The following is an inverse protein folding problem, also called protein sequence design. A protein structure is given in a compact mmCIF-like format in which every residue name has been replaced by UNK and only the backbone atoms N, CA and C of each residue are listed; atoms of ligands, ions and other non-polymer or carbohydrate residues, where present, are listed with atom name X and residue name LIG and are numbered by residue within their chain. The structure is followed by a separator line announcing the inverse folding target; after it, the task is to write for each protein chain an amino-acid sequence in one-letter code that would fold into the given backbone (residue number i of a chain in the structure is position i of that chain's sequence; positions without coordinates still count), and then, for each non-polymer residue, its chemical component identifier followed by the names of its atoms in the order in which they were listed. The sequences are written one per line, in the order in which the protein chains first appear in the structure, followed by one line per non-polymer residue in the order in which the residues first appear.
data_IF_557676202068
#
_entry.id   IF_557676202068
#
_cell.length_a   1.000
_cell.length_b   1.000
_cell.length_c   1.000
_cell.angle_alpha   90.00
_cell.angle_beta   90.00
_cell.angle_gamma   90.00
#
_symmetry.space_group_name_H-M   'P 1'
#
loop_
_entity.id
_entity.type
_entity.pdbx_description
1 polymer ?
#
# COMPACT_ATOMS: atom_id res chain seq x y z
N UNK A 1 -5.31 -29.44 -29.36
CA UNK A 1 -5.13 -28.74 -28.23
C UNK A 1 -4.02 -28.92 -27.55
N UNK A 2 -3.06 -28.59 -27.45
CA UNK A 2 -1.76 -28.70 -26.77
C UNK A 2 -1.85 -28.65 -25.54
N UNK A 3 -1.84 -29.48 -24.47
CA UNK A 3 -2.05 -29.78 -23.17
C UNK A 3 -0.43 -29.08 -22.53
N UNK A 4 -0.44 -28.43 -21.53
CA UNK A 4 1.03 -28.14 -21.42
C UNK A 4 1.19 -28.50 -19.68
N UNK A 5 2.72 -28.90 -18.93
CA UNK A 5 2.48 -28.93 -17.71
C UNK A 5 2.77 -27.92 -16.99
N UNK A 6 2.86 -27.32 -15.49
CA UNK A 6 3.79 -26.52 -14.42
C UNK A 6 3.83 -27.03 -13.70
N UNK A 7 4.96 -26.75 -12.74
CA UNK A 7 5.15 -27.40 -11.80
C UNK A 7 5.93 -26.42 -10.66
N UNK A 8 5.47 -26.61 -9.13
CA UNK A 8 5.79 -25.77 -7.99
C UNK A 8 5.00 -25.18 -7.57
N UNK A 9 5.01 -24.50 -6.04
CA UNK A 9 6.32 -24.12 -6.28
C UNK A 9 7.28 -25.30 -5.30
N UNK A 10 8.55 -24.99 -5.88
CA UNK A 10 9.47 -25.67 -5.18
C UNK A 10 10.21 -24.93 -4.56
N UNK A 11 10.97 -25.36 -3.35
CA UNK A 11 11.99 -24.28 -2.78
C UNK A 11 13.26 -24.58 -2.73
N UNK A 12 14.35 -23.78 -3.03
CA UNK A 12 15.77 -24.30 -3.34
C UNK A 12 16.68 -23.26 -2.92
N UNK A 13 17.29 -23.42 -2.22
CA UNK A 13 18.77 -22.41 -2.31
C UNK A 13 17.87 -20.96 -1.56
N UNK A 14 16.70 -21.17 -0.94
CA UNK A 14 16.47 -19.73 -0.04
C UNK A 14 15.31 -19.07 -1.37
N UNK A 15 15.37 -19.30 -2.21
CA UNK A 15 14.31 -19.00 -4.05
C UNK A 15 12.85 -19.97 -3.82
N UNK A 16 11.49 -19.60 -4.11
CA UNK A 16 10.88 -19.75 -4.56
C UNK A 16 10.64 -20.60 -6.49
N UNK A 17 10.55 -21.11 -6.61
CA UNK A 17 11.01 -21.70 -8.11
C UNK A 17 9.29 -21.96 -8.92
N UNK A 18 9.23 -21.83 -9.69
CA UNK A 18 7.71 -22.84 -10.83
C UNK A 18 8.34 -22.71 -12.23
N UNK A 19 8.06 -23.99 -12.86
CA UNK A 19 8.36 -24.14 -13.96
C UNK A 19 7.12 -24.80 -14.94
N UNK A 20 7.37 -24.79 -16.80
CA UNK A 20 6.52 -25.00 -16.92
C UNK A 20 6.79 -25.46 -18.38
N UNK A 21 6.09 -25.93 -19.21
CA UNK A 21 6.22 -26.66 -20.51
C UNK A 21 5.23 -27.08 -20.95
N UNK A 22 5.26 -26.65 -22.51
CA UNK A 22 4.38 -27.00 -23.42
C UNK A 22 4.91 -29.01 -23.68
N UNK A 23 3.79 -29.31 -24.13
CA UNK A 23 3.97 -31.05 -24.76
C UNK A 23 4.22 -30.86 -26.16
N UNK A 24 4.39 -29.87 -26.98
CA UNK A 24 5.33 -29.91 -27.98
C UNK A 24 6.22 -28.96 -27.86
N UNK A 25 7.30 -28.96 -26.48
CA UNK A 25 8.18 -28.68 -26.28
C UNK A 25 8.61 -27.13 -27.35
N UNK A 26 7.64 -26.52 -27.14
CA UNK A 26 8.17 -25.43 -28.24
C UNK A 26 7.85 -24.02 -26.93
N UNK A 27 7.00 -24.39 -26.21
CA UNK A 27 7.46 -23.22 -24.96
C UNK A 27 8.16 -24.09 -23.76
N UNK A 28 9.05 -23.27 -22.82
CA UNK A 28 9.80 -23.64 -21.77
C UNK A 28 9.82 -22.21 -20.97
N UNK A 29 9.52 -22.02 -19.84
CA UNK A 29 9.55 -20.99 -18.95
C UNK A 29 10.28 -21.46 -16.89
N UNK A 30 10.46 -20.71 -16.69
CA UNK A 30 11.67 -20.73 -15.33
C UNK A 30 11.11 -19.55 -14.62
N UNK A 31 9.83 -19.24 -13.33
CA UNK A 31 10.21 -18.38 -12.87
C UNK A 31 11.22 -18.82 -11.18
N UNK A 32 11.84 -17.63 -10.92
CA UNK A 32 12.86 -17.82 -9.67
C UNK A 32 12.53 -16.56 -8.84
N UNK A 33 11.85 -16.58 -7.97
CA UNK A 33 11.53 -15.40 -6.69
C UNK A 33 12.89 -15.59 -5.31
N UNK A 34 13.45 -14.61 -5.74
CA UNK A 34 13.91 -14.88 -4.12
C UNK A 34 14.03 -13.53 -3.19
N UNK A 35 13.87 -13.82 -1.66
CA UNK A 35 13.53 -12.54 -0.97
C UNK A 35 14.84 -12.34 0.10
N UNK A 36 15.88 -11.17 -0.22
CA UNK A 36 17.10 -10.73 0.41
C UNK A 36 16.42 -9.67 1.52
N UNK A 37 17.34 -9.69 2.43
CA UNK A 37 17.27 -8.49 3.27
C UNK A 37 18.03 -7.51 2.92
N UNK A 38 17.42 -5.94 3.39
CA UNK A 38 18.07 -5.08 2.23
C UNK A 38 17.92 -4.43 3.64
N UNK A 39 19.03 -3.28 3.73
CA UNK A 39 18.93 -1.66 4.60
C UNK A 39 17.65 -1.08 5.08
N UNK A 40 16.89 -1.33 3.98
CA UNK A 40 15.82 -0.28 3.78
C UNK A 40 14.17 -1.52 4.20
N UNK A 41 14.39 -2.48 4.36
CA UNK A 41 13.41 -3.66 4.29
C UNK A 41 13.90 -4.85 3.70
N UNK A 42 12.34 -5.73 3.00
CA UNK A 42 13.17 -6.66 2.07
C UNK A 42 12.84 -6.36 0.80
N UNK A 43 13.78 -6.69 -0.24
CA UNK A 43 14.37 -6.59 -1.76
C UNK A 43 13.73 -7.94 -2.31
N UNK A 44 12.92 -8.21 -2.92
CA UNK A 44 12.61 -9.17 -4.60
C UNK A 44 13.05 -9.52 -5.28
N UNK A 45 13.89 -10.34 -5.66
CA UNK A 45 14.41 -10.43 -7.19
C UNK A 45 13.52 -11.75 -7.46
N UNK A 46 13.17 -11.43 -8.98
CA UNK A 46 12.63 -11.81 -9.78
C UNK A 46 13.01 -12.27 -11.15
N UNK A 47 13.75 -13.51 -11.46
CA UNK A 47 13.93 -13.95 -12.70
C UNK A 47 12.84 -14.73 -13.19
N UNK A 48 13.52 -14.56 -14.68
CA UNK A 48 12.62 -15.24 -15.38
C UNK A 48 12.88 -15.75 -16.99
N UNK A 49 13.44 -16.78 -16.92
CA UNK A 49 13.61 -17.58 -18.46
C UNK A 49 12.79 -18.16 -19.19
N UNK A 50 12.53 -17.30 -20.23
CA UNK A 50 11.62 -18.19 -21.41
C UNK A 50 11.82 -18.52 -22.57
N UNK A 51 11.77 -19.82 -22.97
CA UNK A 51 12.26 -20.15 -24.20
C UNK A 51 11.36 -20.68 -25.23
N UNK A 52 10.95 -19.81 -26.08
CA UNK A 52 9.98 -20.21 -27.36
C UNK A 52 11.00 -20.40 -28.57
N UNK A 53 10.01 -21.54 -29.52
CA UNK A 53 10.83 -22.33 -30.57
C UNK A 53 10.21 -21.43 -31.86
N UNK A 54 10.43 -19.76 -31.68
CA UNK A 54 9.81 -19.47 -33.12
C UNK A 54 10.07 -20.38 -34.34
N UNK A 55 8.82 -20.20 -35.12
CA UNK A 55 9.08 -20.72 -36.62
C UNK A 55 9.92 -20.05 -37.44
N UNK A 56 10.69 -20.68 -38.11
CA UNK A 56 11.47 -20.38 -39.00
C UNK A 56 11.18 -19.30 -40.60
N UNK A 57 9.60 -19.33 -40.29
CA UNK A 57 8.99 -17.91 -41.31
C UNK A 57 9.10 -17.02 -40.05
N UNK A 58 9.22 -16.85 -39.02
CA UNK A 58 9.04 -15.86 -38.12
C UNK A 58 10.20 -14.79 -38.21
N UNK A 59 11.35 -15.96 -38.10
CA UNK A 59 12.83 -15.41 -38.35
C UNK A 59 13.17 -14.41 -39.93
N UNK A 60 12.39 -15.26 -40.48
CA UNK A 60 12.95 -14.78 -41.62
C UNK A 60 11.91 -13.40 -42.28
N UNK A 61 10.34 -13.17 -41.59
CA UNK A 61 10.38 -11.99 -41.38
C UNK A 61 10.81 -10.42 -40.75
N UNK A 62 11.86 -10.70 -40.06
CA UNK A 62 12.50 -9.77 -39.15
C UNK A 62 11.96 -9.36 -38.41
N UNK A 63 10.52 -10.03 -37.65
CA UNK A 63 10.19 -9.62 -36.27
C UNK A 63 11.00 -10.13 -35.12
N UNK A 64 11.34 -8.98 -33.96
CA UNK A 64 11.85 -9.30 -33.26
C UNK A 64 11.23 -10.21 -32.22
N UNK A 65 12.19 -11.12 -31.73
CA UNK A 65 11.26 -11.87 -30.81
C UNK A 65 10.81 -11.05 -29.57
N UNK A 66 9.84 -11.68 -29.87
CA UNK A 66 8.65 -10.79 -28.64
C UNK A 66 9.54 -11.04 -26.90
N UNK A 67 9.72 -9.90 -26.38
CA UNK A 67 10.81 -9.68 -25.19
C UNK A 67 9.69 -10.35 -23.95
N UNK A 68 9.20 -11.76 -24.29
CA UNK A 68 8.16 -12.26 -23.40
C UNK A 68 8.42 -12.01 -22.08
N UNK A 69 9.72 -12.29 -21.60
CA UNK A 69 10.80 -12.30 -20.22
C UNK A 69 10.01 -10.74 -19.99
N UNK A 70 10.67 -10.26 -20.34
CA UNK A 70 10.52 -8.35 -19.77
C UNK A 70 8.86 -8.35 -19.86
N UNK A 71 8.14 -8.29 -20.69
CA UNK A 71 6.38 -8.23 -20.95
C UNK A 71 5.96 -8.79 -19.91
N UNK A 72 6.36 -10.38 -19.40
CA UNK A 72 5.16 -11.01 -18.30
C UNK A 72 6.33 -10.24 -17.13
N UNK A 73 7.27 -9.90 -16.91
CA UNK A 73 7.46 -9.32 -15.27
C UNK A 73 7.37 -8.13 -15.50
N UNK A 74 7.41 -7.38 -16.52
CA UNK A 74 6.78 -5.41 -16.26
C UNK A 74 5.01 -5.64 -15.96
N UNK A 75 4.26 -6.57 -16.87
CA UNK A 75 2.68 -6.25 -16.94
C UNK A 75 2.18 -7.02 -15.93
N UNK A 76 2.59 -8.40 -15.79
CA UNK A 76 2.19 -9.56 -14.83
C UNK A 76 1.96 -9.59 -13.19
N UNK A 77 4.24 -10.05 -13.30
CA UNK A 77 4.56 -10.22 -12.16
C UNK A 77 4.78 -9.06 -11.29
N UNK A 78 5.82 -7.52 -11.56
CA UNK A 78 5.32 -6.26 -10.92
C UNK A 78 4.31 -5.77 -10.70
N UNK A 79 2.85 -5.67 -11.22
CA UNK A 79 1.64 -5.46 -10.51
C UNK A 79 1.20 -5.82 -9.79
N UNK A 80 0.93 -7.39 -9.58
CA UNK A 80 1.09 -8.24 -8.31
C UNK A 80 1.84 -8.26 -7.61
N UNK A 81 3.03 -8.01 -7.02
CA UNK A 81 4.16 -7.95 -6.30
C UNK A 81 3.86 -6.64 -5.72
N UNK A 82 3.21 -5.75 -6.79
CA UNK A 82 2.96 -4.25 -6.02
C UNK A 82 1.64 -4.35 -5.18
N UNK A 83 0.67 -4.84 -5.80
CA UNK A 83 -0.87 -4.69 -5.77
C UNK A 83 -0.95 -5.45 -3.89
N UNK A 84 -0.01 -6.85 -3.85
CA UNK A 84 0.09 -7.35 -2.36
C UNK A 84 1.03 -6.81 -1.30
N UNK A 85 1.93 -6.13 -1.62
CA UNK A 85 2.91 -5.31 -0.82
C UNK A 85 2.84 -3.54 -0.89
N UNK A 86 2.17 -2.84 -1.65
CA UNK A 86 1.57 -1.85 -1.70
C UNK A 86 0.69 -1.75 -0.54
N UNK A 87 -0.10 -2.65 -0.15
CA UNK A 87 -0.88 -2.97 1.09
C UNK A 87 -0.06 -2.26 2.89
N UNK A 88 0.97 -2.24 2.28
CA UNK A 88 1.95 -1.77 3.48
C UNK A 88 2.38 -0.24 3.48
N UNK A 89 2.29 0.52 2.05
CA UNK A 89 2.86 1.32 1.83
C UNK A 89 2.33 2.22 0.80
N UNK A 90 1.50 3.47 1.73
CA UNK A 90 0.70 4.67 0.73
C UNK A 90 -0.66 4.36 1.37
N UNK A 91 -1.09 5.05 1.99
CA UNK A 91 -2.25 5.94 2.39
C UNK A 91 -3.49 5.57 0.50
N UNK A 92 -3.98 5.05 1.48
CA UNK A 92 -5.67 4.72 0.82
C UNK A 92 -5.89 4.90 -1.12
N UNK A 93 -6.26 3.71 -2.01
CA UNK A 93 -7.86 3.38 -1.38
C UNK A 93 -8.38 2.40 -2.01
N UNK A 94 -8.74 1.42 -0.69
CA UNK A 94 -9.78 0.40 -0.95
C UNK A 94 -10.49 -0.08 0.73
N UNK A 95 -11.60 -0.38 0.54
CA UNK A 95 -12.42 -0.75 1.47
C UNK A 95 -12.39 -0.82 3.27
N UNK A 96 -10.98 -0.90 3.53
CA UNK A 96 -10.52 -1.24 4.98
C UNK A 96 -9.61 -0.23 5.55
N UNK A 97 -9.47 1.02 4.80
CA UNK A 97 -8.94 2.44 5.40
C UNK A 97 -10.03 3.43 5.64
N UNK A 98 -10.00 3.92 6.69
CA UNK A 98 -10.63 5.32 6.55
C UNK A 98 -10.64 6.00 5.86
N UNK A 99 -11.91 6.70 4.76
CA UNK A 99 -11.28 7.42 3.86
C UNK A 99 -10.95 8.52 4.11
N UNK A 100 -9.68 9.17 3.31
CA UNK A 100 -8.75 10.23 4.05
C UNK A 100 -8.43 10.34 2.56
N UNK A 101 -7.76 11.98 3.07
CA UNK A 101 -7.81 12.76 1.57
C UNK A 101 -6.67 13.80 1.70
N UNK A 102 -5.50 13.84 1.39
CA UNK A 102 -4.55 14.87 1.47
C UNK A 102 -5.10 16.36 1.22
N UNK A 103 -5.16 17.20 2.27
CA UNK A 103 -6.10 18.61 2.09
C UNK A 103 -4.48 19.64 2.44
N UNK A 104 -3.03 19.51 2.10
CA UNK A 104 -2.08 19.61 2.18
C UNK A 104 -0.88 19.35 2.91
N UNK A 105 0.24 19.58 2.08
CA UNK A 105 1.46 19.45 2.31
C UNK A 105 2.77 20.39 2.47
N UNK A 106 3.57 20.14 3.71
CA UNK A 106 4.58 20.98 3.59
C UNK A 106 5.89 20.45 3.96
N UNK A 107 6.67 20.75 3.22
CA UNK A 107 8.04 19.88 3.15
C UNK A 107 9.43 21.25 3.30
N UNK A 108 10.04 20.87 4.47
CA UNK A 108 11.02 22.32 5.12
C UNK A 108 11.59 21.71 6.21
N UNK A 109 12.24 23.19 6.88
CA UNK A 109 12.97 22.85 8.13
C UNK A 109 11.27 22.37 9.09
N UNK A 110 11.78 21.80 10.33
CA UNK A 110 10.35 21.48 11.28
C UNK A 110 10.09 22.69 11.93
N UNK A 111 11.03 23.37 12.63
CA UNK A 111 10.74 24.19 12.79
C UNK A 111 9.62 25.50 12.28
N UNK A 112 9.85 25.70 11.16
CA UNK A 112 8.91 26.06 9.97
C UNK A 112 7.42 25.56 9.32
N UNK A 113 7.55 24.20 9.27
CA UNK A 113 7.00 23.45 9.47
C UNK A 113 5.28 23.60 10.62
N UNK A 114 6.30 24.07 11.83
CA UNK A 114 5.64 23.88 12.91
C UNK A 114 4.75 25.34 13.18
N UNK A 115 5.01 26.55 12.25
CA UNK A 115 4.42 27.67 12.43
C UNK A 115 3.12 27.41 11.10
N UNK A 116 3.52 26.43 10.38
CA UNK A 116 2.20 26.42 9.12
C UNK A 116 1.01 25.32 9.92
N UNK A 117 0.83 24.41 11.01
CA UNK A 117 0.29 23.90 11.48
C UNK A 117 -1.45 24.17 11.32
N UNK A 118 -1.20 25.42 12.22
CA UNK A 118 -2.25 26.36 12.24
C UNK A 118 -3.13 26.63 10.84
N UNK A 119 -2.45 26.80 9.78
CA UNK A 119 -2.65 26.63 8.77
C UNK A 119 -3.59 25.32 7.82
N UNK A 120 -2.40 24.29 8.18
CA UNK A 120 -2.91 22.69 7.63
C UNK A 120 -4.53 22.80 8.89
N UNK A 121 -4.47 23.21 10.01
CA UNK A 121 -5.89 22.53 10.65
C UNK A 121 -7.20 23.08 9.68
N UNK A 122 -7.01 24.35 9.35
CA UNK A 122 -8.10 25.36 9.24
C UNK A 122 -8.90 24.99 7.60
N UNK A 123 -7.48 23.79 7.30
CA UNK A 123 -7.84 23.36 5.48
C UNK A 123 -8.96 22.27 5.88
N UNK A 124 -8.96 21.29 6.99
CA UNK A 124 -9.92 20.06 7.34
C UNK A 124 -10.96 20.61 8.61
N UNK A 125 -12.04 19.88 8.20
CA UNK A 125 -13.09 19.77 9.29
C UNK A 125 -12.33 19.20 10.31
N UNK A 126 -11.66 17.26 10.51
CA UNK A 126 -11.82 16.18 11.04
C UNK A 126 -10.67 15.65 10.43
N UNK A 127 -10.12 14.95 10.71
CA UNK A 127 -8.63 14.61 10.33
C UNK A 127 -7.37 14.12 11.07
N UNK A 128 -6.17 14.17 10.90
CA UNK A 128 -5.23 14.24 11.04
C UNK A 128 -3.69 15.01 10.52
N UNK A 129 -2.91 15.63 10.85
CA UNK A 129 -1.35 15.73 10.30
C UNK A 129 -0.54 15.50 11.14
N UNK A 130 0.24 14.10 10.40
CA UNK A 130 1.00 13.56 10.25
C UNK A 130 2.69 14.70 9.89
N UNK A 131 3.42 14.12 10.91
CA UNK A 131 5.16 14.98 10.91
C UNK A 131 6.08 13.63 11.05
N UNK A 132 6.63 13.47 9.78
CA UNK A 132 7.80 12.97 10.00
C UNK A 132 9.14 13.59 9.54
N UNK A 133 10.30 13.46 10.36
CA UNK A 133 11.43 14.00 10.31
C UNK A 133 12.52 12.45 10.19
N UNK A 134 14.11 12.49 10.42
CA UNK A 134 15.11 11.34 10.62
C UNK A 134 14.71 10.99 11.46
N UNK A 135 14.60 11.49 12.58
CA UNK A 135 14.77 11.01 14.33
C UNK A 135 13.45 11.48 14.95
N UNK A 136 12.38 12.05 13.61
CA UNK A 136 11.14 12.44 14.96
C UNK A 136 9.79 12.16 14.01
N UNK A 137 8.70 11.27 14.65
CA UNK A 137 7.37 11.48 14.08
C UNK A 137 6.73 12.37 15.06
N UNK A 138 5.61 12.89 14.68
CA UNK A 138 4.77 13.34 15.31
C UNK A 138 2.79 13.52 14.74
N UNK A 139 2.61 13.09 14.95
CA UNK A 139 0.50 13.34 14.84
C UNK A 139 -0.17 14.43 15.81
N UNK A 140 -1.14 14.86 15.14
CA UNK A 140 -1.73 15.71 15.30
C UNK A 140 -3.27 15.64 15.16
N UNK A 141 -4.10 15.11 16.03
CA UNK A 141 -5.55 14.63 15.29
C UNK A 141 -6.17 15.84 15.33
N UNK A 142 -7.32 16.22 14.38
CA UNK A 142 -7.79 17.77 14.06
C UNK A 142 -9.82 17.30 14.29
N UNK A 143 -10.03 17.70 15.07
CA UNK A 143 -11.37 17.45 15.15
C UNK A 143 -12.32 18.82 15.39
N UNK A 144 -13.28 19.38 14.05
CA UNK A 144 -13.80 20.57 14.23
C UNK A 144 -12.96 21.90 13.88
N UNK A 145 -11.53 21.66 13.27
CA UNK A 145 -10.63 22.47 12.90
C UNK A 145 -9.49 22.42 14.14
N UNK A 146 -9.99 21.79 15.47
CA UNK A 146 -9.25 22.16 16.66
C UNK A 146 -8.28 20.90 17.03
N UNK A 147 -6.83 21.06 17.27
CA UNK A 147 -5.93 19.91 18.02
C UNK A 147 -7.06 19.52 19.20
N UNK A 148 -7.13 17.98 19.18
CA UNK A 148 -7.68 16.72 20.03
C UNK A 148 -6.37 16.20 20.86
N UNK A 149 -5.66 15.76 20.04
CA UNK A 149 -4.85 14.64 20.39
C UNK A 149 -3.54 14.92 19.77
N UNK A 150 -2.55 14.96 20.65
CA UNK A 150 -0.95 15.36 19.91
C UNK A 150 -0.08 14.40 20.47
N UNK A 151 0.23 14.01 19.71
CA UNK A 151 1.91 13.07 20.38
C UNK A 151 3.06 13.24 19.12
N UNK A 152 3.97 13.01 19.85
CA UNK A 152 5.43 13.12 19.55
C UNK A 152 6.36 12.27 19.69
N UNK A 153 7.13 11.56 19.25
CA UNK A 153 8.39 10.74 18.99
C UNK A 153 10.01 10.84 18.58
N UNK A 154 10.56 11.36 20.11
CA UNK A 154 11.52 11.61 19.29
C UNK A 154 12.86 10.72 19.76
N UNK A 155 13.61 9.81 18.91
CA UNK A 155 13.83 9.25 19.66
C UNK A 155 13.36 7.80 20.65
N UNK A 156 14.02 8.17 22.25
CA UNK A 156 13.44 7.26 22.94
C UNK A 156 12.33 8.01 24.04
N UNK A 157 12.39 9.22 23.40
CA UNK A 157 11.23 10.42 24.06
C UNK A 157 9.69 10.44 23.26
N UNK A 158 8.67 10.11 24.59
CA UNK A 158 7.08 9.96 23.79
C UNK A 158 6.90 11.94 24.59
N UNK A 159 6.59 12.76 23.83
CA UNK A 159 5.97 13.94 24.24
C UNK A 159 4.04 13.86 23.56
N UNK A 160 3.28 14.58 24.58
CA UNK A 160 2.09 14.40 24.53
C UNK A 160 1.25 15.72 24.56
N UNK A 161 -0.05 16.27 24.15
CA UNK A 161 -0.51 17.05 24.37
C UNK A 161 -0.09 18.70 24.02
N UNK A 162 -0.12 19.55 24.95
CA UNK A 162 0.35 20.72 24.29
C UNK A 162 1.73 21.08 23.91
N UNK A 163 2.52 20.22 24.53
CA UNK A 163 4.43 20.27 24.75
C UNK A 163 4.56 19.71 23.02
N UNK A 164 3.49 19.08 22.29
CA UNK A 164 4.09 18.17 21.12
C UNK A 164 4.39 19.81 20.31
N UNK A 165 3.66 20.66 20.37
CA UNK A 165 4.14 22.01 19.52
C UNK A 165 4.60 23.01 19.61
N UNK A 166 5.19 22.87 21.38
CA UNK A 166 6.27 23.98 22.02
C UNK A 166 7.64 23.14 21.18
N UNK A 167 7.72 21.48 21.14
CA UNK A 167 9.08 21.05 20.90
C UNK A 167 9.20 21.09 19.77
N UNK A 168 8.03 20.62 18.86
CA UNK A 168 8.19 21.13 17.11
C UNK A 168 8.84 22.28 16.72
N UNK A 169 8.78 23.48 17.47
CA UNK A 169 9.21 25.03 17.28
C UNK A 169 10.70 24.76 17.30
N UNK A 170 11.23 24.16 18.82
CA UNK A 170 12.47 24.25 19.04
C UNK A 170 12.86 22.74 18.50
N UNK A 171 12.98 21.67 17.64
CA UNK A 171 13.30 21.13 16.77
C UNK A 171 13.80 21.68 15.51
N UNK A 172 15.16 21.07 15.32
CA UNK A 172 15.59 21.30 14.28
C UNK A 172 16.16 19.67 13.37
N UNK A 173 15.85 20.92 12.20
CA UNK A 173 16.26 19.32 10.26
C UNK A 173 14.84 19.33 10.03
N UNK A 174 15.28 18.32 8.62
CA UNK A 174 14.32 18.98 8.01
C UNK A 174 12.70 17.11 7.93
N UNK A 175 12.11 17.70 7.58
CA UNK A 175 10.87 16.67 7.49
C UNK A 175 9.98 17.39 6.99
N UNK A 176 8.73 16.46 6.81
CA UNK A 176 7.84 16.50 5.63
C UNK A 176 6.03 16.67 6.53
N UNK A 177 5.24 17.40 6.16
CA UNK A 177 3.36 17.33 7.05
C UNK A 177 3.55 17.01 6.34
N UNK A 178 2.03 16.01 6.72
CA UNK A 178 1.01 16.06 5.28
C UNK A 178 0.00 15.85 6.30
N UNK A 179 -1.45 16.86 5.97
CA UNK A 179 -2.79 17.02 6.50
C UNK A 179 -3.16 15.84 5.76
N UNK A 180 -4.33 15.03 6.27
CA UNK A 180 -5.10 14.29 6.20
C UNK A 180 -6.49 14.62 6.31
N UNK A 181 -7.53 14.79 5.64
CA UNK A 181 -9.03 14.85 6.10
C UNK A 181 -9.71 13.59 6.02
N UNK A 182 -10.48 13.63 7.11
CA UNK A 182 -11.37 12.16 6.96
C UNK A 182 -12.77 12.36 6.33
N UNK A 183 -13.20 11.78 5.60
CA UNK A 183 -14.73 11.66 4.79
C UNK A 183 -15.76 11.27 6.14
N UNK A 184 -16.30 11.72 6.99
CA UNK A 184 -16.69 11.04 7.97
C UNK A 184 -18.60 10.87 7.50
N UNK A 185 -18.46 11.43 6.45
CA UNK A 185 -19.92 10.59 5.79
C UNK A 185 -20.06 9.78 5.20
N UNK A 186 -18.64 9.34 4.46
CA UNK A 186 -18.36 7.50 4.21
C UNK A 186 -18.32 6.95 4.87
N UNK A 187 -17.68 7.27 5.93
CA UNK A 187 -17.60 6.08 7.28
C UNK A 187 -18.94 6.35 7.85
N UNK A 188 -19.81 7.18 8.33
CA UNK A 188 -21.18 6.65 8.58
C UNK A 188 -21.87 5.94 7.35
N UNK A 189 -22.18 6.42 6.35
CA UNK A 189 -22.62 5.33 5.00
C UNK A 189 -22.22 3.91 5.43
N UNK A 190 -20.83 3.67 5.65
CA UNK A 190 -20.07 2.31 5.40
C UNK A 190 -20.76 1.55 7.20
N UNK A 191 -20.41 2.24 7.97
CA UNK A 191 -20.86 1.36 9.10
C UNK A 191 -22.64 1.52 9.18
N UNK A 192 -23.38 2.74 8.63
CA UNK A 192 -24.96 1.86 8.55
C UNK A 192 -25.27 0.69 7.56
N UNK A 193 -24.51 0.58 6.40
CA UNK A 193 -24.68 -0.45 5.61
C UNK A 193 -24.05 -1.51 6.54
N UNK A 194 -23.09 -1.71 7.13
CA UNK A 194 -22.38 -2.61 7.73
C UNK A 194 -23.99 -3.10 8.98
N UNK A 195 -24.18 -2.08 9.57
CA UNK A 195 -24.97 -2.37 10.92
C UNK A 195 -26.54 -2.61 10.18
N UNK A 196 -27.33 -2.58 8.64
CA UNK A 196 -28.03 -3.03 7.99
C UNK A 196 -27.97 -4.65 7.79
N UNK A 197 -26.99 -4.89 7.06
CA UNK A 197 -26.44 -6.31 7.03
C UNK A 197 -26.46 -7.56 8.25
N UNK A 198 -26.68 -6.96 9.31
CA UNK A 198 -26.20 -7.84 10.42
C UNK A 198 -27.09 -7.58 11.56
N UNK A 199 -28.26 -6.46 11.42
CA UNK A 199 -29.05 -6.45 12.35
C UNK A 199 -30.16 -7.50 12.12
N UNK A 200 -30.36 -8.59 12.18
CA UNK A 200 -31.48 -9.88 12.21
C UNK A 200 -32.72 -8.90 12.92
N UNK A 201 -33.58 -9.20 11.55
CA UNK A 201 -35.01 -8.63 11.85
C UNK A 201 -36.03 -9.93 12.72
N UNK A 202 -35.87 -9.50 14.18
CA UNK A 202 -36.62 -10.45 14.96
C UNK A 202 -38.11 -9.92 14.30
N UNK A 203 -38.34 -11.37 13.84
CA UNK A 203 -40.40 -11.30 13.53
C UNK A 203 -40.58 -12.38 11.99
N UNK A 204 -40.11 -13.28 12.02
CA UNK A 204 -41.50 -14.18 11.50
C UNK A 204 -42.18 -15.32 12.87
N UNK A 205 -42.98 -14.84 13.82
CA UNK A 205 -43.66 -15.30 14.73
C UNK A 205 -44.89 -15.97 13.88
N UNK A 206 -44.14 -17.14 13.09
CA UNK A 206 -45.44 -17.91 12.70
C UNK A 206 -46.28 -18.01 13.39
N UNK A 207 -47.70 -17.75 12.74
CA UNK A 207 -48.90 -17.48 13.26
C UNK A 207 -49.08 -19.44 13.23
N UNK A 208 -48.62 -19.94 14.53
CA UNK A 208 -49.81 -21.01 14.57
C UNK A 208 -50.87 -21.01 14.51
N UNK A 209 -52.00 -20.60 13.98
CA UNK A 209 -53.28 -20.97 13.78
C UNK A 209 -54.29 -21.99 13.02
N UNK A 210 -54.84 -22.55 13.82
CA UNK A 210 -55.80 -23.66 13.48
C UNK A 210 -55.46 -25.11 12.41
#
# INVERSE_FOLDING_TARGET
MTIGYMNGPNLSGGAIVYAGKSDDAKFEWRAEFIVEDSAVGSKIRVGLDVAYKSSTLDKLMGRSPFQLAEHFIQDHILPYVKLYLEKEQVVAPEPQGLPMTEVGRVEGEISEIATKIRQLMTNMKTGAIVIKGKNLRASIQVKDGKPSHMKMIRGNQVITGNDVLANLILESGQAVAVALEVDMERILDYSTEYALKNVETTKDVKNTEY
#
